data_IF_229889209631
#
_entry.id   IF_229889209631
#
_cell.length_a   1.000
_cell.length_b   1.000
_cell.length_c   1.000
_cell.angle_alpha   90.00
_cell.angle_beta   90.00
_cell.angle_gamma   90.00
#
_symmetry.space_group_name_H-M   'P 1'
#
loop_
_entity.id
_entity.type
_entity.pdbx_description
1 polymer ?
#
# COMPACT_ATOMS: atom_id res chain seq x y z
N UNK A 1 19.30 -11.07 -4.81
CA UNK A 1 19.71 -11.20 -4.15
C UNK A 1 21.33 -10.82 -3.77
N UNK A 2 21.65 -9.35 -3.46
CA UNK A 2 22.64 -8.30 -3.10
C UNK A 2 23.39 -9.17 -1.87
N UNK A 3 24.61 -9.16 -1.77
CA UNK A 3 25.21 -9.65 -0.40
C UNK A 3 25.54 -8.11 0.21
N UNK A 4 25.97 -7.64 1.45
CA UNK A 4 26.40 -6.84 2.56
C UNK A 4 27.99 -6.65 1.81
N UNK A 5 28.31 -5.94 1.18
CA UNK A 5 29.41 -5.51 0.73
C UNK A 5 29.62 -4.02 1.15
N UNK A 6 30.77 -3.67 1.48
CA UNK A 6 31.23 -2.12 1.52
C UNK A 6 30.70 -0.81 1.12
N UNK A 7 29.88 -1.31 -0.30
CA UNK A 7 29.06 -0.30 -1.45
C UNK A 7 27.75 -0.24 -0.46
N UNK A 8 27.42 -1.42 -0.35
CA UNK A 8 26.04 -1.47 -0.15
C UNK A 8 26.08 -0.78 1.18
N UNK A 9 26.85 -1.16 2.23
CA UNK A 9 26.67 -0.62 3.69
C UNK A 9 26.81 1.46 3.24
N UNK A 10 27.38 1.42 2.40
CA UNK A 10 27.49 3.07 2.59
C UNK A 10 26.45 3.84 2.09
N UNK A 11 26.02 2.92 0.91
CA UNK A 11 24.53 3.29 0.23
C UNK A 11 23.11 3.25 1.17
N UNK A 12 23.21 2.53 2.09
CA UNK A 12 22.28 2.12 2.01
C UNK A 12 22.48 1.89 4.14
N UNK A 13 23.26 2.65 4.65
CA UNK A 13 23.89 2.26 6.42
C UNK A 13 22.34 2.37 7.28
N UNK A 14 21.40 3.80 7.19
CA UNK A 14 20.36 3.48 8.08
C UNK A 14 19.66 2.45 8.05
N UNK A 15 19.38 1.56 7.01
CA UNK A 15 18.63 0.40 6.53
C UNK A 15 18.85 -0.96 6.96
N UNK A 16 20.42 -1.01 6.95
CA UNK A 16 21.00 -2.09 7.00
C UNK A 16 21.98 -2.02 8.55
N UNK A 17 22.13 -1.19 9.51
CA UNK A 17 21.84 -0.80 10.48
C UNK A 17 21.10 -1.72 11.72
N UNK A 18 19.80 -2.09 11.13
CA UNK A 18 18.81 -2.83 11.86
C UNK A 18 19.09 -4.41 11.83
N UNK A 19 19.61 -4.91 10.38
CA UNK A 19 20.15 -6.15 10.25
C UNK A 19 21.45 -6.67 11.11
N UNK A 20 22.24 -5.75 10.92
CA UNK A 20 23.30 -5.98 11.44
C UNK A 20 23.43 -6.22 12.79
N UNK A 21 22.43 -5.03 14.03
CA UNK A 21 22.51 -5.25 15.22
C UNK A 21 21.94 -7.17 15.65
N UNK A 22 20.86 -7.05 14.64
CA UNK A 22 20.70 -8.91 14.71
C UNK A 22 21.49 -9.60 14.53
N UNK A 23 22.17 -10.09 13.45
CA UNK A 23 23.28 -10.38 13.14
C UNK A 23 24.48 -10.76 14.41
N UNK A 24 24.83 -9.53 14.88
CA UNK A 24 25.44 -9.10 16.05
C UNK A 24 25.26 -8.78 17.26
N UNK A 25 24.17 -9.41 18.01
CA UNK A 25 23.73 -9.05 19.18
C UNK A 25 24.60 -8.47 20.29
N UNK A 26 25.49 -8.12 20.65
CA UNK A 26 26.86 -7.45 20.79
C UNK A 26 27.51 -6.42 21.03
N UNK A 27 26.62 -6.03 19.09
CA UNK A 27 26.95 -4.76 19.13
C UNK A 27 25.78 -4.10 19.91
N UNK A 28 26.09 -2.35 19.85
CA UNK A 28 25.32 -1.33 20.96
C UNK A 28 25.33 -0.86 19.35
N UNK A 29 23.94 -0.03 19.35
CA UNK A 29 23.30 0.61 18.36
C UNK A 29 24.00 1.62 18.11
N UNK A 30 24.57 2.18 19.23
CA UNK A 30 25.68 3.82 19.53
C UNK A 30 26.70 3.91 18.77
N UNK A 31 27.41 2.10 19.24
CA UNK A 31 28.52 1.94 18.43
C UNK A 31 28.35 1.58 16.96
N UNK A 32 27.95 1.49 16.46
CA UNK A 32 27.28 1.29 14.89
C UNK A 32 27.03 3.07 14.25
N UNK A 33 26.07 3.57 14.91
CA UNK A 33 26.21 5.14 14.85
C UNK A 33 27.82 5.86 14.90
N UNK A 34 28.36 5.50 15.82
CA UNK A 34 29.60 5.85 15.52
C UNK A 34 30.64 5.69 14.46
N UNK A 35 30.32 4.81 14.09
CA UNK A 35 31.19 3.76 12.43
C UNK A 35 30.55 4.69 11.56
N UNK A 36 29.17 5.30 11.48
CA UNK A 36 28.73 5.80 10.36
C UNK A 36 28.54 5.16 9.14
N UNK A 37 28.84 5.55 8.02
CA UNK A 37 29.35 4.79 6.19
C UNK A 37 30.30 4.03 6.31
N UNK A 38 31.28 4.31 7.16
CA UNK A 38 32.51 3.70 7.69
C UNK A 38 32.42 2.35 7.43
N UNK A 39 32.77 1.47 6.33
CA UNK A 39 32.68 0.00 6.71
C UNK A 39 33.91 -0.81 7.52
N UNK A 40 35.07 -0.51 6.59
CA UNK A 40 36.34 -0.42 7.54
C UNK A 40 36.19 -0.35 9.27
N UNK A 41 35.43 0.87 9.44
CA UNK A 41 35.52 1.07 11.25
C UNK A 41 34.03 0.39 11.73
N UNK A 42 33.13 -0.29 11.00
CA UNK A 42 32.08 -1.56 11.43
C UNK A 42 33.21 -2.35 11.73
N UNK A 43 33.43 -2.91 10.45
CA UNK A 43 34.23 -4.46 10.84
C UNK A 43 35.06 -4.47 11.73
N UNK A 44 36.23 -3.14 12.13
CA UNK A 44 37.50 -3.19 12.70
C UNK A 44 36.71 -3.02 14.38
N UNK A 45 35.35 -2.56 14.78
CA UNK A 45 34.19 -2.64 15.57
C UNK A 45 33.97 -3.89 16.17
N UNK A 46 33.31 -4.39 14.60
CA UNK A 46 32.62 -6.09 15.05
C UNK A 46 33.69 -6.72 15.69
N UNK A 47 35.27 -6.95 14.84
CA UNK A 47 36.11 -7.74 15.03
C UNK A 47 36.58 -7.28 16.78
N UNK A 48 36.64 -6.49 17.06
CA UNK A 48 37.47 -5.79 18.29
C UNK A 48 36.16 -6.28 20.01
N UNK A 49 34.88 -6.42 19.63
CA UNK A 49 33.46 -6.66 20.57
C UNK A 49 33.20 -8.21 20.20
N UNK A 50 33.70 -8.47 19.05
CA UNK A 50 33.06 -10.25 19.25
C UNK A 50 34.37 -11.28 19.17
N UNK A 51 35.55 -10.67 18.81
CA UNK A 51 36.68 -11.19 18.81
C UNK A 51 36.87 -12.37 17.57
N UNK A 52 36.31 -12.09 16.81
CA UNK A 52 36.13 -12.57 15.01
C UNK A 52 37.65 -12.01 14.30
N UNK A 53 37.91 -12.86 13.68
CA UNK A 53 39.05 -12.65 12.72
C UNK A 53 38.23 -11.42 11.09
N UNK A 54 38.65 -10.87 10.60
CA UNK A 54 38.03 -9.95 9.50
C UNK A 54 36.74 -10.32 8.46
N UNK A 55 38.13 -11.75 8.17
CA UNK A 55 37.20 -12.69 7.54
C UNK A 55 35.89 -13.14 7.63
N UNK A 56 36.11 -14.04 9.09
CA UNK A 56 34.65 -14.44 9.47
C UNK A 56 33.44 -13.51 9.79
N UNK A 57 34.03 -11.82 10.01
CA UNK A 57 33.17 -10.74 10.23
C UNK A 57 32.50 -10.26 8.78
N UNK A 58 33.14 -10.56 7.69
CA UNK A 58 32.68 -10.06 6.24
C UNK A 58 32.39 -11.20 5.31
N UNK A 59 32.40 -12.63 6.04
CA UNK A 59 31.17 -14.03 5.57
C UNK A 59 30.07 -13.64 6.01
N UNK A 60 30.19 -13.67 7.75
CA UNK A 60 28.72 -13.10 8.63
C UNK A 60 28.60 -11.94 7.77
N UNK A 61 28.85 -10.61 7.95
CA UNK A 61 28.28 -9.25 6.98
C UNK A 61 27.68 -10.08 5.60
N UNK A 62 28.52 -10.64 4.80
CA UNK A 62 27.99 -11.11 3.41
C UNK A 62 26.89 -12.03 3.31
N UNK A 63 26.40 -12.95 4.50
CA UNK A 63 25.22 -13.51 4.67
C UNK A 63 23.85 -12.65 5.07
N UNK A 64 24.09 -11.38 5.31
CA UNK A 64 23.05 -10.49 5.73
C UNK A 64 22.69 -9.99 4.16
N UNK A 65 21.39 -10.77 4.09
CA UNK A 65 20.56 -10.11 2.73
C UNK A 65 20.83 -9.04 2.73
N UNK A 66 20.80 -8.12 1.56
CA UNK A 66 21.00 -6.86 1.50
C UNK A 66 19.39 -7.09 0.36
N UNK A 67 18.02 -6.96 0.46
CA UNK A 67 16.96 -6.50 -0.14
C UNK A 67 17.12 -6.03 -1.00
N UNK A 68 17.44 -6.48 -2.66
CA UNK A 68 17.33 -5.22 -3.35
C UNK A 68 16.21 -5.13 -3.86
N UNK A 69 16.13 -3.39 -4.16
CA UNK A 69 15.07 -2.80 -4.36
C UNK A 69 13.90 -3.26 -5.35
N UNK A 70 13.67 -4.58 -5.63
CA UNK A 70 12.84 -5.01 -6.85
C UNK A 70 11.62 -6.13 -6.30
N UNK A 71 10.68 -5.55 -5.54
CA UNK A 71 9.40 -6.09 -5.54
C UNK A 71 9.24 -7.45 -5.00
N UNK A 72 9.41 -7.53 -3.09
CA UNK A 72 8.17 -8.73 -3.00
C UNK A 72 8.36 -7.77 -1.07
N UNK A 73 7.22 -8.19 -0.85
CA UNK A 73 6.55 -7.88 0.01
C UNK A 73 7.16 -8.41 1.54
N UNK A 74 8.39 -8.06 2.05
CA UNK A 74 8.31 -8.30 3.22
C UNK A 74 8.44 -7.79 4.56
N UNK A 75 7.30 -7.36 5.40
CA UNK A 75 6.69 -6.61 6.62
C UNK A 75 7.92 -7.07 7.40
N UNK A 76 8.34 -5.52 7.93
CA UNK A 76 8.49 -4.85 9.34
C UNK A 76 8.95 -3.48 9.50
N UNK A 77 8.10 -2.80 10.44
CA UNK A 77 8.36 -1.48 11.16
C UNK A 77 7.36 -0.61 9.95
N UNK A 78 6.41 -0.59 10.69
CA UNK A 78 5.60 0.84 11.43
C UNK A 78 5.76 2.14 10.70
N UNK A 79 6.31 2.63 9.24
CA UNK A 79 5.52 3.75 9.02
C UNK A 79 4.08 3.64 8.62
N UNK A 80 3.04 4.00 9.52
CA UNK A 80 1.41 3.93 9.05
C UNK A 80 1.32 4.77 8.19
N UNK A 81 1.59 4.70 6.84
CA UNK A 81 0.87 4.97 5.60
C UNK A 81 -0.47 4.32 6.07
N UNK A 82 -1.31 5.25 6.45
CA UNK A 82 -2.77 4.97 6.28
C UNK A 82 -3.11 4.60 5.33
N UNK A 83 -3.81 2.89 4.66
CA UNK A 83 -4.10 2.39 3.54
C UNK A 83 -4.87 3.33 3.07
N UNK A 84 -4.87 4.11 1.99
CA UNK A 84 -5.97 5.19 1.44
C UNK A 84 -6.83 4.28 0.39
N UNK A 85 -8.29 4.56 0.82
CA UNK A 85 -9.28 4.17 -0.16
C UNK A 85 -8.93 3.91 -1.58
N UNK A 86 -9.59 2.63 -1.87
CA UNK A 86 -9.22 2.06 -3.42
C UNK A 86 -10.60 1.34 -3.42
N UNK A 87 -10.73 1.36 -4.69
CA UNK A 87 -11.58 0.06 -5.27
C UNK A 87 -12.16 -1.03 -4.68
N UNK A 88 -10.29 -1.60 -3.65
CA UNK A 88 -10.95 -3.00 -3.67
C UNK A 88 -11.88 -2.89 -2.61
N UNK A 89 -12.18 -2.07 -1.86
CA UNK A 89 -13.15 -2.30 -0.81
C UNK A 89 -14.22 -1.80 -1.09
N UNK A 90 -14.50 -1.88 -1.94
CA UNK A 90 -16.10 -2.11 -3.11
C UNK A 90 -16.66 -3.44 -2.98
N UNK A 91 -17.38 -3.41 -2.05
CA UNK A 91 -18.35 -4.07 -1.55
C UNK A 91 -19.53 -4.67 -2.73
N UNK A 92 -19.32 -5.85 -3.47
CA UNK A 92 -20.58 -5.95 -4.81
C UNK A 92 -21.60 -7.10 -3.38
N UNK A 93 -22.94 -6.44 -3.46
CA UNK A 93 -24.60 -6.94 -3.09
C UNK A 93 -24.87 -7.63 -3.96
N UNK A 94 -26.46 -7.74 -3.60
CA UNK A 94 -26.80 -8.32 -4.31
C UNK A 94 -27.03 -8.43 -5.95
N UNK A 95 -27.02 -8.88 -6.61
CA UNK A 95 -27.63 -9.30 -7.89
C UNK A 95 -26.27 -9.10 -9.16
N UNK A 96 -25.10 -9.23 -8.62
CA UNK A 96 -23.65 -9.65 -8.99
C UNK A 96 -23.05 -10.69 -8.64
N UNK A 97 -22.23 -11.39 -9.37
CA UNK A 97 -21.70 -12.65 -9.12
C UNK A 97 -20.02 -12.54 -9.02
N UNK A 98 -19.52 -13.18 -8.13
CA UNK A 98 -17.76 -12.53 -7.63
C UNK A 98 -16.52 -12.54 -8.94
N UNK A 99 -17.01 -13.51 -9.76
CA UNK A 99 -16.78 -13.57 -11.21
C UNK A 99 -16.55 -12.25 -11.90
N UNK A 100 -18.12 -11.50 -11.88
CA UNK A 100 -17.71 -10.01 -12.34
C UNK A 100 -16.64 -8.85 -11.89
N UNK A 101 -16.52 -9.25 -10.57
CA UNK A 101 -15.48 -8.27 -9.62
C UNK A 101 -14.71 -7.83 -10.63
N UNK A 102 -13.26 -8.54 -11.18
CA UNK A 102 -12.56 -8.09 -11.86
C UNK A 102 -12.92 -6.72 -12.95
N UNK A 103 -13.90 -7.43 -13.83
CA UNK A 103 -14.52 -6.70 -14.84
C UNK A 103 -15.23 -5.07 -14.18
N UNK A 104 -15.82 -5.26 -13.20
CA UNK A 104 -16.78 -4.25 -12.73
C UNK A 104 -15.53 -3.09 -11.79
N UNK A 105 -14.99 -3.43 -11.39
CA UNK A 105 -13.28 -2.76 -11.01
C UNK A 105 -12.33 -2.26 -12.07
N UNK A 106 -12.25 -2.60 -12.77
CA UNK A 106 -11.86 -2.19 -14.18
C UNK A 106 -12.69 -0.92 -14.50
N UNK A 107 -13.86 -0.87 -15.02
CA UNK A 107 -14.78 -0.09 -15.35
C UNK A 107 -14.87 1.38 -14.18
N UNK A 108 -14.88 0.77 -13.25
CA UNK A 108 -15.05 1.68 -12.18
C UNK A 108 -13.70 2.61 -11.75
N UNK A 109 -12.42 2.27 -12.13
CA UNK A 109 -10.82 2.34 -12.19
C UNK A 109 -10.55 3.91 -12.08
N UNK A 110 -11.21 4.85 -13.01
CA UNK A 110 -11.23 6.41 -12.83
C UNK A 110 -11.46 6.47 -11.08
N UNK A 111 -12.48 6.00 -10.70
CA UNK A 111 -12.86 6.28 -8.91
C UNK A 111 -11.65 6.34 -7.91
N UNK A 112 -10.82 5.78 -8.33
CA UNK A 112 -9.38 5.20 -7.65
C UNK A 112 -8.77 6.26 -6.98
N UNK A 113 -8.30 7.45 -8.08
CA UNK A 113 -7.60 8.38 -7.79
C UNK A 113 -8.32 9.20 -6.70
N UNK A 114 -9.74 9.49 -6.55
CA UNK A 114 -10.36 10.09 -5.92
C UNK A 114 -10.65 9.27 -4.76
N UNK A 115 -10.59 8.22 -4.71
CA UNK A 115 -10.84 7.26 -3.39
C UNK A 115 -9.58 7.59 -2.30
N UNK A 116 -8.56 7.24 -3.20
CA UNK A 116 -7.27 7.90 -2.70
C UNK A 116 -6.71 9.07 -1.50
N UNK A 117 -7.91 10.17 -1.95
CA UNK A 117 -7.79 11.17 -0.76
C UNK A 117 -8.47 10.95 0.73
N UNK A 118 -8.86 9.53 0.28
CA UNK A 118 -9.67 9.01 1.79
C UNK A 118 -8.65 8.25 2.62
N UNK A 119 -8.33 8.18 3.83
CA UNK A 119 -7.95 6.82 4.70
C UNK A 119 -9.54 5.57 4.40
N UNK A 120 -8.66 4.47 4.01
CA UNK A 120 -9.51 3.37 3.65
C UNK A 120 -10.17 3.10 4.56
N UNK A 121 -9.70 2.57 6.28
CA UNK A 121 -10.80 2.75 7.45
C UNK A 121 -12.46 3.39 7.51
N UNK A 122 -12.02 4.73 6.67
CA UNK A 122 -13.04 5.13 6.49
C UNK A 122 -14.16 5.44 5.33
N UNK A 123 -13.75 4.68 4.42
CA UNK A 123 -14.47 4.04 3.48
C UNK A 123 -15.08 3.01 2.97
N UNK A 124 -16.54 3.13 2.69
CA UNK A 124 -17.45 1.76 2.39
C UNK A 124 -17.71 2.05 0.83
N UNK A 125 -17.51 1.37 -0.09
CA UNK A 125 -18.60 1.33 -1.31
C UNK A 125 -19.28 0.30 -1.66
N UNK A 126 -20.46 0.42 -1.87
CA UNK A 126 -21.38 -0.71 -1.73
C UNK A 126 -22.52 -0.72 -3.25
N UNK A 127 -22.47 -2.07 -4.11
CA UNK A 127 -22.57 -1.46 -5.39
C UNK A 127 -23.79 -2.78 -5.72
N UNK A 128 -25.28 -2.36 -5.85
CA UNK A 128 -26.08 -3.45 -5.77
C UNK A 128 -26.86 -3.21 -7.40
N UNK A 129 -27.71 -4.39 -7.61
CA UNK A 129 -28.07 -4.44 -9.05
C UNK A 129 -29.10 -5.24 -8.50
N UNK A 130 -30.91 -4.34 -9.24
CA UNK A 130 -32.06 -4.74 -8.73
C UNK A 130 -32.53 -5.06 -10.42
N UNK A 131 -33.38 -5.99 -10.51
CA UNK A 131 -34.12 -6.74 -12.13
C UNK A 131 -33.09 -6.80 -12.77
N UNK A 132 -32.03 -7.00 -12.85
CA UNK A 132 -31.10 -7.05 -13.58
C UNK A 132 -31.35 -8.00 -14.44
N UNK A 133 -31.45 -7.23 -16.02
CA UNK A 133 -31.22 -7.93 -17.91
C UNK A 133 -32.53 -7.44 -18.00
N UNK A 134 -33.35 -6.50 -17.52
CA UNK A 134 -34.35 -6.20 -17.47
C UNK A 134 -34.68 -4.72 -17.94
N UNK A 135 -35.91 -4.34 -18.47
CA UNK A 135 -36.26 -3.40 -18.77
C UNK A 135 -36.74 -2.41 -17.81
N UNK A 136 -36.78 -2.88 -16.52
CA UNK A 136 -36.57 -1.79 -15.15
C UNK A 136 -34.99 -2.11 -14.11
N UNK A 137 -34.36 -2.74 -15.26
CA UNK A 137 -32.49 -2.91 -14.46
C UNK A 137 -32.30 -1.37 -13.37
N UNK A 138 -32.32 -1.34 -12.21
CA UNK A 138 -31.56 -0.43 -11.48
C UNK A 138 -30.12 -0.66 -10.67
N UNK A 139 -29.27 -0.27 -11.34
CA UNK A 139 -27.92 -0.50 -10.57
C UNK A 139 -27.66 0.86 -9.60
N UNK A 140 -27.67 0.62 -8.65
CA UNK A 140 -26.96 1.34 -7.38
C UNK A 140 -25.96 1.31 -6.73
N UNK A 141 -25.22 2.68 -6.50
CA UNK A 141 -23.93 2.67 -6.59
C UNK A 141 -23.55 3.66 -5.01
N UNK A 142 -23.12 3.12 -3.50
CA UNK A 142 -23.29 3.88 -2.61
C UNK A 142 -21.84 4.14 -2.24
N UNK A 143 -21.99 4.98 -1.62
CA UNK A 143 -20.41 5.48 -0.87
C UNK A 143 -20.74 6.34 0.27
N UNK A 144 -20.33 5.41 1.24
CA UNK A 144 -19.82 6.40 2.16
C UNK A 144 -18.39 6.77 3.02
N UNK A 145 -18.32 7.75 2.98
CA UNK A 145 -16.80 8.98 3.04
C UNK A 145 -17.01 9.63 4.26
N UNK A 146 -15.46 9.94 4.83
CA UNK A 146 -15.61 10.59 6.49
C UNK A 146 -16.04 12.43 6.22
N UNK A 147 -16.73 12.43 6.72
CA UNK A 147 -17.64 14.02 6.85
C UNK A 147 -18.41 14.12 5.41
N UNK A 148 -18.55 13.23 4.79
CA UNK A 148 -19.53 13.27 3.41
C UNK A 148 -20.84 12.96 3.98
N UNK A 149 -21.90 13.09 3.40
CA UNK A 149 -23.39 13.03 3.83
C UNK A 149 -22.86 11.37 2.59
N UNK A 150 -23.82 10.42 3.37
CA UNK A 150 -23.86 9.05 2.19
C UNK A 150 -24.37 9.65 0.57
N UNK A 151 -23.17 9.54 -0.21
CA UNK A 151 -23.80 9.18 -1.53
C UNK A 151 -24.40 8.47 -2.25
N UNK A 152 -25.56 8.66 -2.81
CA UNK A 152 -26.03 7.37 -3.38
C UNK A 152 -26.54 7.81 -4.72
N UNK A 153 -26.09 7.13 -5.84
CA UNK A 153 -26.24 7.27 -7.24
C UNK A 153 -26.91 6.03 -7.83
N UNK A 154 -27.83 6.39 -8.59
CA UNK A 154 -28.84 5.48 -9.07
C UNK A 154 -28.75 5.51 -10.62
N UNK A 155 -28.52 4.24 -11.70
CA UNK A 155 -28.65 4.51 -12.66
C UNK A 155 -30.39 2.95 -13.49
N UNK A 156 -30.52 3.35 -14.06
CA UNK A 156 -31.63 3.33 -15.26
C UNK A 156 -31.50 2.52 -16.28
N UNK A 157 -29.26 1.98 -16.68
CA UNK A 157 -29.52 2.04 -17.84
C UNK A 157 -30.16 0.56 -18.17
N UNK A 158 -30.22 0.00 -19.60
CA UNK A 158 -30.70 -1.42 -19.94
C UNK A 158 -28.95 -2.00 -19.88
N UNK A 159 -28.33 -1.73 -20.69
CA UNK A 159 -26.58 -2.22 -20.41
C UNK A 159 -26.35 -2.32 -19.31
N UNK A 160 -25.90 -3.36 -18.44
CA UNK A 160 -25.43 -3.03 -16.92
C UNK A 160 -23.70 -2.48 -17.22
N UNK A 161 -23.16 -2.54 -18.30
CA UNK A 161 -22.33 -1.85 -18.97
C UNK A 161 -22.38 -0.32 -18.56
N UNK A 162 -23.38 0.42 -19.34
CA UNK A 162 -23.93 1.67 -19.43
C UNK A 162 -24.13 2.27 -18.20
N UNK A 163 -24.63 1.24 -17.10
CA UNK A 163 -25.74 1.23 -15.78
C UNK A 163 -24.33 1.95 -14.78
N UNK A 164 -22.89 0.94 -14.92
CA UNK A 164 -21.97 0.96 -14.36
C UNK A 164 -21.03 2.22 -14.76
N UNK A 165 -20.93 2.47 -16.07
CA UNK A 165 -20.26 3.71 -16.13
C UNK A 165 -21.27 5.29 -16.18
N UNK A 166 -22.52 5.17 -16.07
CA UNK A 166 -23.11 6.12 -15.55
C UNK A 166 -22.57 6.40 -14.30
N UNK A 167 -23.39 5.62 -13.22
CA UNK A 167 -22.78 5.39 -11.56
C UNK A 167 -21.84 5.76 -11.43
N UNK A 168 -20.91 5.87 -12.15
CA UNK A 168 -19.61 6.14 -12.00
C UNK A 168 -18.72 7.56 -12.23
N UNK A 169 -19.32 8.06 -13.54
CA UNK A 169 -19.33 9.50 -13.79
C UNK A 169 -20.21 10.09 -12.64
N UNK A 170 -21.67 9.48 -12.01
CA UNK A 170 -22.29 10.63 -11.04
C UNK A 170 -21.95 10.34 -9.93
N UNK A 171 -21.25 9.45 -9.40
CA UNK A 171 -20.37 9.41 -7.92
C UNK A 171 -19.02 10.10 -8.21
N UNK A 172 -18.48 10.03 -8.92
CA UNK A 172 -16.86 10.75 -9.81
C UNK A 172 -17.57 12.29 -8.80
N UNK A 173 -18.36 12.82 -9.58
CA UNK A 173 -19.06 13.93 -9.94
C UNK A 173 -19.74 14.67 -8.46
N UNK A 174 -20.58 13.26 -7.89
CA UNK A 174 -21.01 14.33 -6.38
C UNK A 174 -19.58 14.38 -5.30
N UNK A 175 -18.76 13.26 -4.84
CA UNK A 175 -17.41 13.26 -4.53
C UNK A 175 -16.80 14.93 -5.05
N UNK A 176 -16.49 15.04 -5.88
CA UNK A 176 -15.66 16.78 -6.34
C UNK A 176 -16.53 17.44 -5.85
N UNK A 177 -17.93 17.86 -6.01
CA UNK A 177 -18.79 18.57 -5.56
C UNK A 177 -18.46 18.31 -3.87
N UNK A 178 -18.85 17.53 -3.15
CA UNK A 178 -18.30 17.58 -1.92
C UNK A 178 -17.43 17.79 -1.33
N UNK A 179 -16.25 17.53 -1.89
CA UNK A 179 -14.66 18.08 -1.81
C UNK A 179 -14.88 19.74 -2.44
N UNK A 180 -14.96 20.11 -2.84
CA UNK A 180 -15.13 21.15 -3.54
C UNK A 180 -15.97 22.03 -2.31
N UNK A 181 -16.92 21.51 -2.44
CA UNK A 181 -18.01 22.74 -0.96
C UNK A 181 -16.76 22.86 0.22
N UNK A 182 -15.96 22.01 0.34
CA UNK A 182 -15.62 22.11 1.94
C UNK A 182 -14.12 23.08 2.10
N UNK A 183 -13.97 23.28 0.77
CA UNK A 183 -12.47 24.84 0.13
C UNK A 183 -13.11 26.26 0.00
N UNK A 184 -14.32 26.31 0.36
CA UNK A 184 -14.81 27.11 -0.02
C UNK A 184 -15.81 28.06 1.64
#
# INVERSE_FOLDING_TARGET
MTTLDARAWQAKFTELRTPVLSAFPRLHRQDVEAAGDDFDALVHMIQRQSGLSATEVHDRLSEIEVADDADDDVETSQRTTRPRASLDQLRIAFGFEESERPRILELLRKLDRQLQRFPAEAVDLELTVKDRDTTTQKVTLEAWLPNVPRLVVTSKESSLRDALMDVREDLWRRINESLDRRRG
#
